data_IF_744431607819
#
_entry.id   IF_744431607819
#
_cell.length_a   1.000
_cell.length_b   1.000
_cell.length_c   1.000
_cell.angle_alpha   90.00
_cell.angle_beta   90.00
_cell.angle_gamma   90.00
#
_symmetry.space_group_name_H-M   'P 1'
#
loop_
_entity.id
_entity.type
_entity.pdbx_description
1 polymer ?
#
# COMPACT_ATOMS: atom_id res chain seq x y z
N UNK A 1 17.65 3.88 -23.05
CA UNK A 1 17.77 4.41 -21.42
C UNK A 1 16.60 5.54 -21.10
N UNK A 2 16.10 5.86 -21.65
CA UNK A 2 15.44 7.27 -21.63
C UNK A 2 13.87 7.02 -20.95
N UNK A 3 13.58 5.93 -22.02
CA UNK A 3 12.52 5.27 -21.48
C UNK A 3 12.24 4.99 -19.89
N UNK A 4 13.50 4.21 -19.62
CA UNK A 4 13.29 3.72 -17.62
C UNK A 4 13.18 4.92 -16.72
N UNK A 5 13.67 6.09 -17.47
CA UNK A 5 13.81 7.19 -16.72
C UNK A 5 12.29 8.18 -16.52
N UNK A 6 11.65 7.71 -17.65
CA UNK A 6 10.04 7.94 -17.26
C UNK A 6 8.82 7.34 -16.84
N UNK A 7 9.58 6.02 -17.51
CA UNK A 7 8.68 4.44 -16.65
C UNK A 7 8.40 4.83 -15.01
N UNK A 8 9.52 4.89 -15.01
CA UNK A 8 9.54 5.12 -12.93
C UNK A 8 9.06 5.75 -12.11
N UNK A 9 8.93 7.26 -13.04
CA UNK A 9 7.75 8.51 -12.26
C UNK A 9 6.32 7.85 -12.97
N UNK A 10 6.13 7.51 -13.97
CA UNK A 10 5.06 7.20 -14.40
C UNK A 10 3.97 6.17 -13.53
N UNK A 11 5.06 5.05 -12.91
CA UNK A 11 4.74 4.25 -12.05
C UNK A 11 4.55 4.54 -10.88
N UNK A 12 5.06 5.39 -10.31
CA UNK A 12 5.17 5.40 -9.10
C UNK A 12 3.75 7.05 -8.67
N UNK A 13 3.82 7.29 -9.70
CA UNK A 13 2.00 8.28 -9.68
C UNK A 13 1.26 7.34 -8.66
N UNK A 14 1.04 6.59 -9.35
CA UNK A 14 -0.15 5.39 -8.53
C UNK A 14 0.03 5.62 -6.97
N UNK A 15 1.32 4.58 -6.82
CA UNK A 15 1.52 4.45 -5.56
C UNK A 15 1.59 5.79 -4.86
N UNK A 16 2.25 6.95 -5.01
CA UNK A 16 2.59 8.45 -4.64
C UNK A 16 0.81 8.82 -4.10
N UNK A 17 -0.58 8.66 -5.21
CA UNK A 17 -1.57 9.25 -4.73
C UNK A 17 -2.43 8.12 -4.05
N UNK A 18 -1.99 6.96 -4.04
CA UNK A 18 -3.15 5.83 -3.54
C UNK A 18 -2.59 6.39 -1.54
N UNK A 19 -1.61 6.42 -1.56
CA UNK A 19 -0.83 6.61 0.00
C UNK A 19 -0.78 8.10 0.35
N UNK A 20 -1.36 8.84 -0.25
CA UNK A 20 -1.38 10.48 0.12
C UNK A 20 -2.50 10.42 0.52
N UNK A 21 -3.21 9.72 -0.23
CA UNK A 21 -5.00 9.33 0.02
C UNK A 21 -5.65 8.62 1.31
N UNK A 22 -4.39 8.03 1.76
CA UNK A 22 -4.39 6.63 3.27
C UNK A 22 -4.23 7.84 4.12
N UNK A 23 -3.58 8.43 3.61
CA UNK A 23 -3.03 9.51 5.22
C UNK A 23 -4.09 10.38 5.26
N UNK A 24 -4.32 11.25 4.03
CA UNK A 24 -5.16 12.49 4.18
C UNK A 24 -6.81 12.14 4.41
N UNK A 25 -7.00 10.93 3.73
CA UNK A 25 -9.24 10.62 3.89
C UNK A 25 -8.58 8.87 4.41
N UNK A 26 -8.32 8.88 5.68
CA UNK A 26 -7.87 7.29 5.89
C UNK A 26 -9.60 6.68 5.87
N UNK A 27 -10.70 6.83 5.42
CA UNK A 27 -11.83 6.14 6.53
C UNK A 27 -12.13 5.02 5.24
N UNK A 28 -11.85 5.64 3.94
CA UNK A 28 -12.58 4.63 3.31
C UNK A 28 -11.12 3.73 3.17
N UNK A 29 -10.13 3.63 3.33
CA UNK A 29 -8.92 3.17 3.39
C UNK A 29 -9.15 2.12 4.80
N UNK A 30 -9.84 2.55 6.03
CA UNK A 30 -9.58 1.79 7.05
C UNK A 30 -11.16 1.10 7.26
N UNK A 31 -11.97 1.15 6.31
CA UNK A 31 -13.29 0.46 6.31
C UNK A 31 -12.68 -0.95 5.24
N UNK A 32 -11.76 0.09 4.27
CA UNK A 32 -11.50 -1.73 3.62
C UNK A 32 -10.83 -2.99 4.61
N UNK A 33 -9.88 -2.15 4.82
CA UNK A 33 -9.03 -2.91 6.24
C UNK A 33 -9.77 -3.06 7.31
N UNK A 34 -10.67 -3.20 7.53
CA UNK A 34 -11.36 -3.63 8.61
C UNK A 34 -12.22 -5.35 7.81
N UNK A 35 -12.45 -4.87 6.70
CA UNK A 35 -13.58 -5.63 6.06
C UNK A 35 -12.60 -7.28 5.57
N UNK A 36 -10.94 -6.57 5.29
CA UNK A 36 -10.10 -7.72 4.95
C UNK A 36 -9.69 -8.54 6.17
N UNK A 37 -9.44 -7.50 7.62
CA UNK A 37 -8.92 -7.96 8.71
C UNK A 37 -10.21 -9.06 9.14
N UNK A 38 -11.26 -8.67 8.90
CA UNK A 38 -12.55 -9.60 9.12
C UNK A 38 -12.40 -11.30 8.49
N UNK A 39 -12.47 -11.13 7.84
CA UNK A 39 -12.04 -11.89 6.61
C UNK A 39 -10.59 -12.66 7.13
N UNK A 40 -9.21 -12.10 7.31
CA UNK A 40 -8.68 -13.02 8.11
C UNK A 40 -8.64 -13.81 9.37
N UNK A 41 -9.62 -12.90 10.12
CA UNK A 41 -10.24 -13.71 11.41
C UNK A 41 -10.66 -14.45 11.96
N UNK A 42 -11.58 -14.58 10.31
CA UNK A 42 -12.77 -16.11 10.16
C UNK A 42 -11.38 -17.27 9.90
N UNK A 43 -10.02 -17.06 9.74
CA UNK A 43 -9.74 -18.48 9.24
C UNK A 43 -8.05 -18.27 10.21
N UNK A 44 -7.98 -17.53 10.91
CA UNK A 44 -6.93 -17.47 11.60
C UNK A 44 -7.32 -16.53 12.88
N UNK A 45 -6.60 -17.27 14.28
CA UNK A 45 -7.21 -16.71 15.36
C UNK A 45 -6.30 -15.32 15.79
N UNK A 46 -6.74 -13.94 15.38
CA UNK A 46 -6.70 -12.43 15.64
C UNK A 46 -6.65 -11.75 16.46
N UNK A 47 -5.86 -11.03 16.96
CA UNK A 47 -7.15 -10.12 18.39
C UNK A 47 -7.50 -9.01 17.85
N UNK A 48 -8.73 -8.71 18.41
CA UNK A 48 -9.30 -7.33 18.45
C UNK A 48 -8.62 -6.34 17.86
N UNK A 49 -8.61 -5.35 17.16
CA UNK A 49 -8.18 -4.27 16.61
C UNK A 49 -9.45 -3.39 16.63
N UNK A 50 -9.41 -2.00 17.31
CA UNK A 50 -10.42 -1.11 17.36
C UNK A 50 -9.78 0.03 16.22
N UNK A 51 -11.22 0.78 15.63
CA UNK A 51 -11.33 1.19 14.18
C UNK A 51 -9.96 2.54 14.79
N UNK A 52 -9.23 3.13 15.92
CA UNK A 52 -8.38 3.89 16.17
C UNK A 52 -6.98 3.58 15.84
N UNK A 53 -6.84 2.09 16.13
CA UNK A 53 -5.69 1.33 15.77
C UNK A 53 -5.24 0.88 14.31
N UNK A 54 -6.44 0.64 13.74
CA UNK A 54 -7.09 0.51 12.05
C UNK A 54 -6.53 1.62 11.53
N UNK A 55 -7.07 2.97 11.97
CA UNK A 55 -7.04 4.30 11.05
C UNK A 55 -5.02 4.20 11.02
N UNK A 56 -4.56 4.42 12.17
CA UNK A 56 -2.84 4.77 12.89
C UNK A 56 -2.02 3.29 11.67
N UNK A 57 -2.64 2.63 11.44
CA UNK A 57 -2.03 1.26 10.49
C UNK A 57 -2.04 1.96 9.39
N UNK A 58 -3.63 2.28 8.69
CA UNK A 58 -3.82 2.83 7.19
C UNK A 58 -2.50 4.08 6.82
N UNK A 59 -2.39 4.89 7.92
CA UNK A 59 -1.72 6.23 7.84
C UNK A 59 -0.67 5.54 7.89
N UNK A 60 0.15 5.25 8.57
CA UNK A 60 1.60 4.46 8.56
C UNK A 60 2.13 3.87 6.94
N UNK A 61 1.06 2.76 6.60
CA UNK A 61 1.15 2.04 5.60
C UNK A 61 1.04 3.24 4.17
N UNK A 62 0.41 3.89 4.45
CA UNK A 62 0.21 4.92 3.15
C UNK A 62 1.34 5.90 3.68
N UNK A 63 1.98 6.23 4.18
CA UNK A 63 3.22 6.97 4.97
C UNK A 63 4.31 6.26 4.12
N UNK A 64 4.12 4.94 4.32
CA UNK A 64 5.42 4.05 3.44
C UNK A 64 5.51 3.93 2.18
N UNK A 65 4.05 3.89 2.00
CA UNK A 65 3.52 3.61 0.16
C UNK A 65 4.38 5.16 -0.47
N UNK A 66 4.03 5.82 0.09
CA UNK A 66 4.56 7.27 -0.33
C UNK A 66 5.74 7.74 -0.59
N UNK A 67 6.54 6.96 0.62
CA UNK A 67 7.57 7.50 0.64
C UNK A 67 8.39 6.46 -0.37
N UNK A 68 7.96 5.03 -0.45
CA UNK A 68 8.91 4.32 -1.42
C UNK A 68 8.41 4.66 -3.10
N UNK A 69 7.52 5.48 -3.33
CA UNK A 69 6.82 5.42 -4.43
C UNK A 69 8.12 7.03 -4.92
N UNK A 70 8.27 7.56 -3.62
CA UNK A 70 9.06 8.97 -3.99
C UNK A 70 10.65 8.80 -4.38
N UNK A 71 10.79 7.68 -3.56
CA UNK A 71 12.05 7.20 -3.53
C UNK A 71 12.28 6.54 -4.90
N UNK A 72 11.35 6.22 -5.63
CA UNK A 72 11.13 5.10 -6.87
C UNK A 72 11.15 6.05 -7.78
N UNK A 73 10.69 7.08 -8.28
CA UNK A 73 10.39 8.26 -8.53
C UNK A 73 11.58 8.82 -9.08
N UNK A 74 11.98 9.14 -7.39
CA UNK A 74 13.56 9.74 -7.53
C UNK A 74 14.50 8.75 -8.50
N UNK A 75 14.69 7.96 -8.09
CA UNK A 75 15.47 6.67 -8.43
C UNK A 75 16.52 6.23 -7.87
N UNK A 76 16.39 6.48 -6.58
CA UNK A 76 17.39 6.46 -5.07
C UNK A 76 17.37 4.93 -4.53
N UNK A 77 17.96 4.21 -5.23
CA UNK A 77 17.97 2.50 -4.84
C UNK A 77 16.28 1.91 -5.34
N UNK A 78 16.37 1.96 -6.41
CA UNK A 78 15.12 1.59 -7.18
C UNK A 78 14.55 -0.16 -6.86
N UNK A 79 15.45 -0.59 -6.80
CA UNK A 79 15.18 -2.29 -6.56
C UNK A 79 14.89 -2.56 -5.31
N UNK A 80 15.36 -2.01 -4.35
CA UNK A 80 14.88 -1.77 -2.57
C UNK A 80 13.44 -1.29 -3.02
N UNK A 81 13.23 0.30 -3.61
CA UNK A 81 11.77 0.97 -3.50
C UNK A 81 11.01 0.06 -4.25
N UNK A 82 11.29 -1.04 -5.46
CA UNK A 82 10.48 -1.60 -5.81
C UNK A 82 10.16 -2.71 -5.26
N UNK A 83 11.12 -3.53 -4.45
CA UNK A 83 10.84 -4.84 -3.57
C UNK A 83 9.93 -3.97 -2.14
N UNK A 84 10.20 -3.00 -1.57
CA UNK A 84 9.45 -2.46 -0.59
C UNK A 84 7.73 -2.17 -1.12
N UNK A 85 7.05 -1.29 -2.30
CA UNK A 85 6.75 -1.67 -2.70
C UNK A 85 5.67 -2.52 -3.27
N UNK A 86 6.21 -3.86 -3.44
CA UNK A 86 5.99 -5.27 -3.82
C UNK A 86 5.63 -5.71 -2.54
N UNK A 87 5.74 -5.90 -1.92
CA UNK A 87 5.30 -6.37 -0.10
C UNK A 87 4.86 -5.64 0.46
N UNK A 88 4.19 -4.44 0.66
CA UNK A 88 3.26 -3.79 0.86
C UNK A 88 2.01 -3.90 0.16
N UNK A 89 1.82 -3.94 -1.23
CA UNK A 89 0.92 -3.73 -2.64
C UNK A 89 0.78 -5.51 -2.22
N UNK A 90 1.15 -6.30 -2.26
CA UNK A 90 1.20 -7.91 -2.29
C UNK A 90 -0.04 -8.82 -1.94
N UNK A 91 -0.62 -8.17 -0.52
CA UNK A 91 -1.15 -8.83 0.37
C UNK A 91 -2.81 -8.17 -0.46
N UNK A 92 -2.91 -7.24 -1.03
CA UNK A 92 -3.84 -6.33 -1.51
C UNK A 92 -4.17 -6.88 -3.37
N UNK A 93 -3.30 -7.04 -4.23
CA UNK A 93 -2.77 -7.39 -5.29
C UNK A 93 -3.02 -8.96 -5.24
N UNK A 94 -2.95 -9.61 -3.94
CA UNK A 94 -3.35 -11.19 -4.28
C UNK A 94 -4.78 -11.29 -3.68
N UNK A 95 -5.39 -10.56 -2.77
CA UNK A 95 -6.56 -10.17 -2.54
C UNK A 95 -7.78 -9.88 -4.12
N UNK A 96 -6.93 -9.08 -4.89
CA UNK A 96 -8.05 -8.70 -6.04
C UNK A 96 -7.53 -9.64 -6.93
N UNK A 97 -6.51 -10.90 -7.19
CA UNK A 97 -6.20 -11.17 -8.48
C UNK A 97 -7.47 -12.33 -8.87
N UNK A 98 -8.26 -12.59 -9.99
CA UNK A 98 -8.40 -13.44 -10.65
C UNK A 98 -8.25 -14.76 -10.44
N UNK A 99 -8.60 -15.23 -9.59
CA UNK A 99 -7.86 -16.77 -9.20
C UNK A 99 -9.08 -17.72 -10.46
N UNK A 100 -8.11 -18.96 -11.19
CA UNK A 100 -9.45 -19.24 -11.96
C UNK A 100 -9.72 -20.43 -10.93
#
# INVERSE_FOLDING_TARGET
MLVRRIARPLLATAFVADGVDAVRRPEAHVDRAEEAYGRLAERVDLPTVDRRRMTTAVRVHGAAVTAAGVALAVGRAPRSAALALAVLTAPVALAHAPWP
#
